data_IF_460370747121
#
_entry.id   IF_460370747121
#
_cell.length_a   1.000
_cell.length_b   1.000
_cell.length_c   1.000
_cell.angle_alpha   90.00
_cell.angle_beta   90.00
_cell.angle_gamma   90.00
#
_symmetry.space_group_name_H-M   'P 1'
#
loop_
_entity.id
_entity.type
_entity.pdbx_description
1 polymer ?
#
# COMPACT_ATOMS: atom_id res chain seq x y z
N UNK A 1 -14.42 -5.45 24.96
CA UNK A 1 -15.22 -6.47 24.77
C UNK A 1 -14.93 -8.21 25.62
N UNK A 2 -13.55 -8.29 25.94
CA UNK A 2 -12.98 -9.15 26.73
C UNK A 2 -12.63 -10.57 25.63
N UNK A 3 -13.07 -10.18 24.80
CA UNK A 3 -12.85 -11.37 23.75
C UNK A 3 -12.07 -12.00 22.85
N UNK A 4 -11.83 -12.85 22.72
CA UNK A 4 -10.20 -13.42 22.20
C UNK A 4 -10.49 -13.48 20.65
N UNK A 5 -8.99 -12.88 19.53
CA UNK A 5 -9.16 -13.07 18.55
C UNK A 5 -9.11 -14.51 17.96
N UNK A 6 -9.67 -15.09 17.21
CA UNK A 6 -9.20 -16.11 16.48
C UNK A 6 -8.66 -15.46 14.66
N UNK A 7 -7.44 -16.13 14.81
CA UNK A 7 -6.38 -16.23 13.77
C UNK A 7 -7.55 -15.94 12.08
N UNK A 8 -7.28 -14.35 12.08
CA UNK A 8 -8.19 -13.90 10.49
C UNK A 8 -8.11 -15.07 9.23
N UNK A 9 -9.09 -15.47 9.00
CA UNK A 9 -9.06 -16.36 7.68
C UNK A 9 -9.06 -14.91 6.54
N UNK A 10 -8.09 -15.60 5.28
CA UNK A 10 -8.17 -14.49 4.55
C UNK A 10 -8.62 -15.04 3.21
N UNK A 11 -9.44 -14.21 2.38
CA UNK A 11 -10.37 -14.64 1.11
C UNK A 11 -9.73 -15.23 0.15
N UNK A 12 -9.81 -16.55 0.27
CA UNK A 12 -9.05 -17.33 -0.63
C UNK A 12 -9.66 -17.10 -2.09
N UNK A 13 -11.26 -17.22 -2.11
CA UNK A 13 -11.66 -17.02 -3.60
C UNK A 13 -12.22 -15.83 -4.35
N UNK A 14 -11.73 -14.55 -3.94
CA UNK A 14 -10.98 -13.84 -4.77
C UNK A 14 -9.93 -13.93 -6.21
N UNK A 15 -9.81 -12.38 -6.61
CA UNK A 15 -8.83 -12.25 -7.66
C UNK A 15 -7.60 -12.87 -7.75
N UNK A 16 -6.77 -13.79 -6.10
CA UNK A 16 -5.84 -14.55 -5.56
C UNK A 16 -5.80 -15.61 -5.66
N UNK A 17 -7.30 -15.90 -5.97
CA UNK A 17 -7.06 -17.94 -5.91
C UNK A 17 -5.75 -18.09 -4.92
N UNK A 18 -5.70 -17.74 -3.14
CA UNK A 18 -4.39 -18.08 -2.56
C UNK A 18 -4.73 -18.51 -1.44
N UNK A 19 -4.32 -19.71 -1.61
CA UNK A 19 -4.95 -20.82 -0.09
C UNK A 19 -3.76 -20.88 1.06
N UNK A 20 -2.67 -19.76 1.14
CA UNK A 20 -1.81 -20.16 1.77
C UNK A 20 -2.42 -19.47 3.31
N UNK A 21 -3.35 -18.54 3.36
CA UNK A 21 -3.73 -18.28 4.51
C UNK A 21 -3.04 -17.05 5.05
N UNK A 22 -3.70 -16.70 6.43
CA UNK A 22 -2.82 -16.13 7.36
C UNK A 22 -1.50 -16.38 7.54
N UNK A 23 -1.03 -18.06 8.16
CA UNK A 23 0.09 -18.08 8.84
C UNK A 23 0.85 -18.21 7.32
N UNK A 24 0.74 -18.57 6.04
CA UNK A 24 1.35 -18.55 4.63
C UNK A 24 2.24 -16.93 4.47
N UNK A 25 1.38 -16.01 4.62
CA UNK A 25 1.76 -14.39 5.00
C UNK A 25 2.84 -14.32 5.81
N UNK A 26 1.88 -13.95 6.97
CA UNK A 26 2.59 -13.65 8.47
C UNK A 26 3.34 -14.83 9.38
N UNK A 27 4.16 -14.24 10.02
CA UNK A 27 4.51 -15.02 11.10
C UNK A 27 3.64 -14.70 11.98
N UNK A 28 2.80 -15.83 12.38
CA UNK A 28 2.08 -15.96 13.43
C UNK A 28 2.53 -15.92 15.02
N UNK A 29 3.54 -16.96 15.08
CA UNK A 29 3.78 -16.97 16.68
C UNK A 29 4.58 -15.29 17.04
N UNK A 30 4.71 -14.76 16.11
CA UNK A 30 4.98 -12.87 16.43
C UNK A 30 4.37 -12.28 16.54
N UNK A 31 3.15 -12.52 15.77
CA UNK A 31 1.64 -11.93 15.84
C UNK A 31 1.18 -12.20 17.14
N UNK A 32 1.06 -13.46 18.11
CA UNK A 32 0.48 -14.01 18.49
C UNK A 32 1.41 -13.12 20.40
N UNK A 33 2.96 -13.53 19.94
CA UNK A 33 3.32 -12.65 21.12
C UNK A 33 3.73 -11.42 21.17
N UNK A 34 3.59 -10.60 20.38
CA UNK A 34 3.28 -9.07 20.28
C UNK A 34 2.00 -8.25 20.74
N UNK A 35 0.93 -9.31 20.81
CA UNK A 35 -0.50 -8.54 21.43
C UNK A 35 -0.55 -9.56 22.67
N UNK A 36 0.00 -10.55 22.95
CA UNK A 36 -0.50 -11.22 24.39
C UNK A 36 -0.97 -10.26 25.54
N UNK A 37 -0.53 -8.75 25.45
CA UNK A 37 -0.77 -7.83 26.65
C UNK A 37 -2.21 -7.37 26.38
N UNK A 38 -2.53 -7.48 25.11
CA UNK A 38 -3.73 -6.52 25.09
C UNK A 38 -5.36 -6.93 24.54
N UNK A 39 -4.61 -8.58 23.67
CA UNK A 39 -5.86 -9.47 23.31
C UNK A 39 -5.12 -10.69 22.97
N UNK A 40 -5.48 -11.36 23.52
CA UNK A 40 -5.87 -12.97 23.72
C UNK A 40 -6.07 -13.30 22.22
N UNK A 41 -5.33 -14.16 21.87
CA UNK A 41 -5.46 -14.72 20.32
C UNK A 41 -5.25 -16.24 20.22
N UNK A 42 -5.99 -16.97 19.29
CA UNK A 42 -6.13 -18.07 19.30
C UNK A 42 -5.84 -18.64 18.04
N UNK A 43 -5.06 -20.04 17.59
CA UNK A 43 -5.11 -20.36 16.05
C UNK A 43 -6.58 -20.83 15.34
N UNK A 44 -7.24 -21.52 16.00
CA UNK A 44 -8.69 -22.05 15.32
C UNK A 44 -9.58 -21.65 16.62
N UNK A 45 -10.94 -21.31 16.07
CA UNK A 45 -11.99 -21.75 16.56
C UNK A 45 -12.27 -22.59 17.66
N UNK A 46 -12.23 -23.21 19.22
CA UNK A 46 -12.48 -23.84 19.59
C UNK A 46 -13.66 -24.89 19.05
N UNK A 47 -13.75 -26.46 18.88
CA UNK A 47 -15.38 -26.62 18.54
C UNK A 47 -16.47 -26.79 19.21
N UNK A 48 -16.51 -26.39 20.52
CA UNK A 48 -17.32 -26.69 21.58
C UNK A 48 -17.08 -25.34 22.52
N UNK A 49 -18.25 -24.51 23.13
CA UNK A 49 -18.29 -23.40 24.61
C UNK A 49 -19.24 -24.02 24.68
N UNK A 50 -18.86 -23.65 26.62
CA UNK A 50 -19.76 -23.94 27.79
C UNK A 50 -20.25 -23.09 28.51
N UNK A 51 -21.70 -23.08 28.06
CA UNK A 51 -22.59 -22.17 28.79
C UNK A 51 -23.59 -22.91 30.03
N UNK A 52 -22.80 -22.46 31.28
CA UNK A 52 -23.19 -23.28 32.70
C UNK A 52 -22.64 -24.72 32.45
N UNK A 53 -23.42 -25.87 32.89
CA UNK A 53 -23.27 -27.19 32.60
C UNK A 53 -23.40 -27.28 31.18
N UNK A 54 -23.48 -27.04 30.20
CA UNK A 54 -24.03 -27.35 28.62
C UNK A 54 -22.74 -26.98 27.59
N UNK A 55 -22.68 -28.18 27.18
CA UNK A 55 -21.68 -28.31 25.94
C UNK A 55 -22.31 -27.94 24.68
N UNK A 56 -22.16 -26.92 24.13
CA UNK A 56 -22.65 -26.55 22.99
C UNK A 56 -21.70 -26.68 21.72
N UNK A 57 -21.88 -27.26 20.41
CA UNK A 57 -21.44 -26.61 19.60
C UNK A 57 -21.10 -25.61 18.73
N UNK A 58 -19.39 -24.80 19.14
CA UNK A 58 -19.48 -23.39 18.35
C UNK A 58 -19.58 -22.89 16.58
N UNK A 59 -20.21 -22.56 16.51
CA UNK A 59 -20.35 -21.84 15.20
C UNK A 59 -20.47 -20.60 15.31
N UNK A 60 -19.28 -20.30 14.91
CA UNK A 60 -19.36 -18.13 14.26
C UNK A 60 -20.77 -18.00 14.05
N UNK A 61 -21.29 -16.77 14.63
CA UNK A 61 -22.79 -16.14 13.59
C UNK A 61 -22.30 -15.36 12.87
N UNK A 62 -22.46 -14.74 11.59
CA UNK A 62 -22.08 -14.03 10.68
C UNK A 62 -22.46 -12.66 10.71
N UNK A 63 -21.63 -11.67 10.80
CA UNK A 63 -21.79 -10.22 10.95
C UNK A 63 -21.43 -9.70 9.86
N UNK A 64 -22.34 -8.38 9.55
CA UNK A 64 -21.58 -7.63 7.99
C UNK A 64 -21.46 -6.22 8.85
N UNK A 65 -20.38 -5.44 9.52
CA UNK A 65 -20.17 -4.53 10.19
C UNK A 65 -20.23 -3.61 8.65
N UNK A 66 -20.88 -2.08 9.52
CA UNK A 66 -21.17 -1.09 9.09
C UNK A 66 -19.42 -0.33 8.11
N UNK A 67 -19.41 0.53 6.96
CA UNK A 67 -18.37 0.51 6.69
C UNK A 67 -17.70 1.77 8.09
N UNK A 68 -16.43 1.94 8.12
CA UNK A 68 -16.01 2.82 9.13
C UNK A 68 -16.79 2.58 10.79
N UNK A 69 -17.07 1.59 11.06
CA UNK A 69 -17.90 1.59 12.17
C UNK A 69 -17.14 2.28 13.28
N UNK A 70 -18.20 2.99 14.05
CA UNK A 70 -18.05 3.33 15.31
C UNK A 70 -17.24 2.20 16.01
N UNK A 71 -16.37 2.69 17.25
CA UNK A 71 -15.97 1.96 18.62
C UNK A 71 -17.06 1.50 19.47
N UNK A 72 -18.68 1.78 19.47
CA UNK A 72 -19.56 1.97 19.70
C UNK A 72 -20.65 0.83 19.45
N UNK A 73 -20.93 0.34 18.20
CA UNK A 73 -21.17 -0.69 17.05
C UNK A 73 -20.57 -2.15 17.74
N UNK A 74 -19.14 -1.95 17.92
CA UNK A 74 -18.58 -3.12 18.39
C UNK A 74 -19.07 -3.33 20.23
N UNK A 75 -18.98 -2.44 21.06
CA UNK A 75 -19.47 -2.62 22.09
C UNK A 75 -20.72 -2.95 22.45
N UNK A 76 -21.77 -2.41 21.17
CA UNK A 76 -23.10 -2.81 21.35
C UNK A 76 -23.44 -4.16 20.67
N UNK A 77 -23.53 -4.02 19.11
CA UNK A 77 -23.95 -5.09 18.50
C UNK A 77 -23.12 -6.39 17.90
N UNK A 78 -22.06 -5.92 17.86
CA UNK A 78 -21.21 -7.34 18.17
C UNK A 78 -20.74 -8.25 19.31
N UNK A 79 -20.94 -7.77 20.03
CA UNK A 79 -20.64 -8.21 21.80
C UNK A 79 -21.82 -8.72 21.76
N UNK A 80 -23.09 -8.00 22.16
CA UNK A 80 -24.89 -8.62 21.99
C UNK A 80 -24.72 -9.72 21.64
N UNK A 81 -24.26 -9.90 19.93
CA UNK A 81 -24.37 -10.94 19.36
C UNK A 81 -23.49 -12.31 19.62
N UNK A 82 -21.84 -11.60 20.14
CA UNK A 82 -20.93 -12.76 20.28
C UNK A 82 -21.66 -13.34 21.57
N UNK A 83 -21.66 -12.86 23.05
CA UNK A 83 -22.59 -13.21 24.18
C UNK A 83 -23.49 -14.39 23.36
N UNK A 84 -24.21 -13.63 22.66
CA UNK A 84 -25.56 -14.70 22.15
C UNK A 84 -25.05 -16.01 21.44
N UNK A 85 -24.37 -15.75 20.73
CA UNK A 85 -24.15 -17.10 19.76
C UNK A 85 -22.47 -17.76 20.00
N UNK A 86 -21.95 -16.85 21.06
CA UNK A 86 -20.67 -17.30 21.58
C UNK A 86 -19.18 -17.19 21.40
N UNK A 87 -19.38 -17.11 19.58
CA UNK A 87 -18.33 -15.98 18.14
C UNK A 87 -19.43 -15.71 16.99
N UNK A 88 -18.77 -14.54 16.74
CA UNK A 88 -18.77 -13.68 15.99
C UNK A 88 -17.62 -13.83 14.77
N UNK A 89 -18.16 -14.27 13.34
CA UNK A 89 -17.51 -13.93 12.01
C UNK A 89 -17.43 -12.29 11.51
N UNK A 90 -16.71 -11.23 11.84
CA UNK A 90 -17.25 -10.30 10.73
C UNK A 90 -16.48 -10.54 9.29
N UNK A 91 -17.43 -10.46 8.67
CA UNK A 91 -16.82 -10.74 6.75
C UNK A 91 -18.19 -10.13 6.07
N UNK A 92 -17.69 -8.92 5.10
CA UNK A 92 -16.43 -9.16 4.84
C UNK A 92 -15.93 -7.97 5.70
N UNK A 93 -14.53 -7.97 5.92
CA UNK A 93 -13.87 -6.53 6.93
C UNK A 93 -12.96 -5.68 6.27
N UNK A 94 -13.29 -5.29 4.91
CA UNK A 94 -12.99 -3.72 4.62
C UNK A 94 -13.11 -2.71 5.20
N UNK A 95 -12.46 -1.69 5.33
CA UNK A 95 -12.49 -0.56 6.24
C UNK A 95 -13.86 -0.47 7.06
N UNK A 96 -13.45 -1.31 8.59
CA UNK A 96 -14.36 -1.14 9.07
C UNK A 96 -14.47 -0.75 10.87
N UNK A 97 -12.89 -0.26 10.78
CA UNK A 97 -12.88 0.92 12.26
C UNK A 97 -13.09 1.75 12.16
N UNK A 98 -13.41 3.17 12.46
CA UNK A 98 -13.35 4.48 12.13
C UNK A 98 -12.08 5.06 11.70
N UNK A 99 -11.88 5.91 11.00
CA UNK A 99 -10.15 6.00 11.08
C UNK A 99 -9.88 7.40 12.22
N UNK A 100 -10.71 7.61 12.59
CA UNK A 100 -10.72 8.77 14.00
C UNK A 100 -11.05 7.93 14.79
N UNK A 101 -10.33 7.74 16.06
CA UNK A 101 -10.79 7.42 17.09
C UNK A 101 -10.40 8.27 18.12
N UNK A 102 -11.30 8.64 19.05
CA UNK A 102 -11.27 9.05 20.35
C UNK A 102 -10.85 8.60 21.52
N UNK A 103 -10.21 7.53 21.75
CA UNK A 103 -9.13 6.35 22.73
C UNK A 103 -7.85 6.39 22.06
N UNK A 104 -7.06 7.08 22.26
CA UNK A 104 -6.05 6.87 21.83
C UNK A 104 -4.88 5.25 22.00
N UNK A 105 -5.22 4.86 23.31
CA UNK A 105 -4.99 3.30 23.04
C UNK A 105 -5.66 2.35 22.10
N UNK A 106 -6.75 2.54 21.24
CA UNK A 106 -6.71 2.48 20.67
C UNK A 106 -5.92 2.63 19.04
N UNK A 107 -6.20 3.66 18.69
CA UNK A 107 -5.20 4.21 18.05
C UNK A 107 -3.21 3.59 18.29
N UNK A 108 -2.73 3.89 19.34
CA UNK A 108 -1.71 3.18 19.63
C UNK A 108 -1.43 2.02 19.17
N UNK A 109 -2.43 0.82 19.62
CA UNK A 109 -2.50 -0.68 19.35
C UNK A 109 -2.60 -1.05 17.82
N UNK A 110 -3.72 0.27 17.30
CA UNK A 110 -3.53 -0.13 15.99
C UNK A 110 -2.12 0.13 14.84
N UNK A 111 -1.40 1.42 15.73
CA UNK A 111 0.06 1.35 14.89
C UNK A 111 0.87 0.55 15.81
N UNK A 112 0.57 -0.15 16.34
CA UNK A 112 1.97 -1.80 16.98
C UNK A 112 1.12 -3.04 16.20
N UNK A 113 -0.02 -3.38 15.67
CA UNK A 113 -0.51 -4.14 14.89
C UNK A 113 0.25 -3.57 13.78
N UNK A 114 -0.41 -2.51 12.97
CA UNK A 114 0.09 -2.56 12.35
C UNK A 114 1.64 -3.01 11.66
N UNK A 115 2.58 -1.73 12.62
CA UNK A 115 3.60 -1.74 12.16
C UNK A 115 4.94 -2.68 13.02
N UNK A 116 4.58 -3.55 13.97
CA UNK A 116 5.16 -4.39 14.66
C UNK A 116 4.68 -6.08 15.06
N UNK A 117 3.10 -6.22 14.78
CA UNK A 117 2.77 -7.28 15.06
C UNK A 117 2.65 -7.98 13.79
N UNK A 118 2.05 -7.35 12.72
CA UNK A 118 2.11 -7.91 11.48
C UNK A 118 3.39 -7.76 11.07
N UNK A 119 4.30 -8.97 10.49
CA UNK A 119 5.55 -9.21 10.41
C UNK A 119 5.23 -10.53 9.03
N UNK A 120 5.60 -9.72 8.51
CA UNK A 120 5.66 -11.45 7.23
C UNK A 120 6.41 -12.79 7.72
N UNK A 121 6.52 -13.54 7.44
CA UNK A 121 7.15 -15.04 7.59
C UNK A 121 8.30 -15.01 7.09
N UNK A 122 9.29 -15.55 7.50
CA UNK A 122 10.64 -15.75 7.34
C UNK A 122 11.13 -16.31 5.79
N UNK A 123 10.23 -16.75 5.16
CA UNK A 123 10.54 -17.07 3.41
C UNK A 123 10.18 -15.78 2.70
N UNK A 124 9.22 -15.14 3.08
CA UNK A 124 9.19 -13.47 2.06
C UNK A 124 10.17 -12.52 2.85
N UNK A 125 10.87 -12.65 3.87
CA UNK A 125 11.51 -12.00 4.70
C UNK A 125 12.99 -12.36 4.20
N UNK A 126 13.40 -13.14 4.20
CA UNK A 126 14.58 -14.03 3.66
C UNK A 126 14.67 -13.70 1.77
N UNK A 127 13.60 -14.23 1.12
CA UNK A 127 14.02 -13.65 -0.23
C UNK A 127 14.39 -12.24 -0.49
N UNK A 128 13.16 -11.28 0.11
CA UNK A 128 12.85 -9.74 0.10
C UNK A 128 14.40 -8.99 0.34
N UNK A 129 15.28 -9.77 1.15
CA UNK A 129 16.63 -9.48 2.07
C UNK A 129 17.40 -9.71 0.94
N UNK A 130 17.59 -10.78 0.56
CA UNK A 130 18.95 -10.95 -0.97
C UNK A 130 17.94 -9.96 -1.93
N UNK A 131 17.10 -9.98 -2.31
CA UNK A 131 16.67 -9.09 -3.64
C UNK A 131 17.02 -7.77 -3.24
N UNK A 132 16.74 -7.06 -2.10
CA UNK A 132 17.36 -5.88 -1.86
C UNK A 132 19.04 -5.91 -1.49
N UNK A 133 19.38 -6.86 -0.83
CA UNK A 133 20.94 -6.80 -0.90
C UNK A 133 21.79 -6.57 -2.09
N UNK A 134 21.43 -7.73 -3.07
CA UNK A 134 21.94 -7.50 -4.39
C UNK A 134 21.31 -6.55 -5.30
N UNK A 135 20.78 -5.55 -5.31
CA UNK A 135 20.27 -4.09 -5.63
C UNK A 135 20.93 -3.15 -4.74
N UNK A 136 21.61 -3.30 -3.81
CA UNK A 136 22.14 -2.44 -3.00
C UNK A 136 23.86 -2.91 -3.54
N UNK A 137 23.73 -3.89 -3.26
CA UNK A 137 25.19 -3.62 -3.89
C UNK A 137 25.66 -3.43 -5.15
N UNK A 138 24.98 -2.38 -6.15
CA UNK A 138 25.53 -2.18 -7.13
C UNK A 138 25.28 -0.65 -6.40
N UNK A 139 24.62 -0.06 -6.08
CA UNK A 139 24.15 1.07 -6.00
C UNK A 139 22.34 1.48 -5.09
N UNK A 140 22.19 2.20 -4.83
CA UNK A 140 20.99 2.90 -4.98
C UNK A 140 19.94 2.77 -5.80
N UNK A 141 18.61 2.05 -5.26
CA UNK A 141 17.45 1.80 -6.24
C UNK A 141 16.43 2.70 -6.34
N UNK A 142 15.22 2.63 -7.17
CA UNK A 142 13.91 3.40 -6.58
C UNK A 142 13.27 1.95 -6.93
N UNK A 143 11.92 2.23 -6.40
CA UNK A 143 11.01 0.82 -6.59
C UNK A 143 10.36 2.21 -6.77
N UNK A 144 9.28 1.48 -8.23
CA UNK A 144 7.86 1.78 -8.59
C UNK A 144 6.92 0.48 -8.36
N UNK A 145 5.80 0.85 -7.83
CA UNK A 145 4.59 -0.35 -7.54
C UNK A 145 3.88 0.23 -8.68
N UNK A 146 3.52 -0.16 -10.13
CA UNK A 146 2.96 0.01 -11.15
C UNK A 146 1.61 -0.97 -11.71
N UNK A 147 0.65 -0.26 -11.07
CA UNK A 147 -0.52 -0.64 -11.34
C UNK A 147 -1.64 -0.62 -12.07
N UNK A 148 -0.57 -1.30 -13.66
CA UNK A 148 -1.51 -1.52 -14.66
C UNK A 148 -1.93 -2.91 -15.22
N UNK A 149 -2.72 -3.24 -14.04
CA UNK A 149 -3.06 -5.21 -14.19
C UNK A 149 -4.61 -4.58 -14.69
N UNK A 150 -5.00 -6.23 -15.10
CA UNK A 150 -6.45 -5.76 -16.13
C UNK A 150 -7.85 -5.33 -15.01
N UNK A 151 -7.70 -5.98 -13.48
CA UNK A 151 -8.48 -5.28 -12.95
C UNK A 151 -8.65 -3.86 -12.69
N UNK A 152 -7.37 -3.59 -12.56
CA UNK A 152 -7.28 -2.35 -11.99
C UNK A 152 -7.45 -1.18 -13.12
N UNK A 153 -7.14 -1.56 -14.34
CA UNK A 153 -7.47 -0.98 -15.72
C UNK A 153 -9.04 -1.03 -16.17
N UNK A 154 -9.78 -2.42 -15.38
CA UNK A 154 -11.29 -2.03 -15.81
C UNK A 154 -12.07 -1.35 -14.63
N UNK A 155 -11.52 -1.49 -13.73
CA UNK A 155 -12.39 -1.13 -12.33
C UNK A 155 -11.94 0.78 -12.78
N UNK A 156 -10.95 0.98 -13.23
CA UNK A 156 -10.49 2.60 -13.85
C UNK A 156 -11.52 3.12 -14.80
N UNK A 157 -11.05 2.27 -15.72
CA UNK A 157 -12.42 2.38 -16.67
C UNK A 157 -11.76 3.45 -17.77
N UNK A 158 -10.60 3.92 -18.19
CA UNK A 158 -10.17 4.34 -18.65
C UNK A 158 -9.33 3.77 -20.00
N UNK A 159 -10.05 3.32 -20.67
CA UNK A 159 -10.34 2.66 -22.47
C UNK A 159 -9.48 2.99 -22.77
N UNK A 160 -9.79 4.55 -23.93
CA UNK A 160 -9.38 4.53 -25.13
C UNK A 160 -8.24 4.44 -25.60
N UNK A 161 -6.88 3.79 -24.36
CA UNK A 161 -5.96 3.53 -24.83
C UNK A 161 -5.39 2.63 -25.49
N UNK A 162 -6.30 1.56 -25.45
CA UNK A 162 -6.18 0.41 -25.67
C UNK A 162 -7.07 -0.01 -27.02
N UNK A 163 -6.36 -1.35 -27.59
CA UNK A 163 -7.52 -1.30 -29.07
C UNK A 163 -9.07 -2.12 -29.05
N UNK A 164 -9.67 -2.01 -29.46
CA UNK A 164 -10.84 -2.27 -29.56
C UNK A 164 -11.43 -3.79 -29.03
N UNK A 165 -10.14 -4.67 -29.32
CA UNK A 165 -10.43 -6.11 -28.50
C UNK A 165 -9.98 -5.94 -27.38
N UNK A 166 -9.10 -5.47 -26.92
CA UNK A 166 -8.97 -5.40 -25.29
C UNK A 166 -9.72 -4.44 -24.58
N UNK A 167 -10.45 -3.49 -25.14
CA UNK A 167 -11.24 -2.46 -24.85
C UNK A 167 -12.47 -3.18 -24.26
N UNK A 168 -13.28 -4.52 -25.15
CA UNK A 168 -14.04 -5.33 -25.31
C UNK A 168 -13.73 -6.43 -23.78
N UNK A 169 -12.40 -6.71 -23.60
CA UNK A 169 -12.14 -7.83 -22.84
C UNK A 169 -11.73 -6.82 -21.12
N UNK A 170 -11.88 -5.42 -21.02
CA UNK A 170 -11.85 -4.87 -19.86
C UNK A 170 -13.56 -4.33 -19.46
N UNK A 171 -14.05 -4.08 -20.87
CA UNK A 171 -15.25 -4.26 -20.61
C UNK A 171 -16.37 -5.46 -19.63
N UNK A 172 -15.97 -6.50 -20.36
CA UNK A 172 -16.54 -7.45 -19.70
C UNK A 172 -16.04 -7.67 -18.22
N UNK A 173 -14.87 -7.79 -18.28
CA UNK A 173 -14.30 -7.91 -16.68
C UNK A 173 -14.88 -6.94 -15.64
N UNK A 174 -14.98 -5.97 -16.25
CA UNK A 174 -15.82 -4.24 -15.25
C UNK A 174 -17.33 -5.03 -15.05
N UNK A 175 -18.01 -5.66 -15.68
CA UNK A 175 -19.48 -5.81 -15.88
C UNK A 175 -19.28 -7.15 -14.87
N UNK A 176 -18.59 -7.89 -15.28
CA UNK A 176 -18.92 -9.23 -14.24
C UNK A 176 -18.26 -8.65 -12.89
N UNK A 177 -17.66 -8.00 -12.31
CA UNK A 177 -16.54 -7.98 -11.30
C UNK A 177 -17.10 -6.65 -10.39
N UNK A 178 -17.53 -4.75 -11.30
CA UNK A 178 -18.05 -4.12 -10.17
C UNK A 178 -19.57 -3.32 -10.66
N UNK A 179 -19.33 -2.46 -9.93
CA UNK A 179 -20.89 -1.80 -9.93
C UNK A 179 -21.04 -0.93 -11.54
N UNK A 180 -21.61 -0.86 -12.15
CA UNK A 180 -21.84 0.33 -12.95
C UNK A 180 -21.25 1.45 -13.06
N UNK A 181 -20.46 2.31 -14.40
CA UNK A 181 -19.98 3.38 -14.34
C UNK A 181 -19.53 4.06 -15.17
N UNK A 182 -19.73 5.42 -15.42
CA UNK A 182 -19.38 6.43 -16.60
C UNK A 182 -18.61 6.24 -17.58
N UNK A 183 -17.51 5.75 -18.59
CA UNK A 183 -16.18 5.19 -18.86
C UNK A 183 -16.36 6.53 -20.10
N UNK A 184 -16.15 7.66 -19.72
CA UNK A 184 -15.23 8.44 -20.23
C UNK A 184 -13.59 8.97 -20.12
N UNK A 185 -13.19 8.84 -20.81
CA UNK A 185 -11.31 8.72 -20.47
C UNK A 185 -10.91 10.10 -20.16
N UNK A 186 -10.85 10.92 -21.09
CA UNK A 186 -10.68 12.29 -21.07
C UNK A 186 -11.09 12.96 -19.56
N UNK A 187 -12.36 12.62 -19.44
CA UNK A 187 -12.99 13.08 -17.84
C UNK A 187 -12.39 12.54 -16.76
N UNK A 188 -12.14 11.24 -16.96
CA UNK A 188 -11.13 9.85 -15.47
C UNK A 188 -10.42 10.72 -15.04
N UNK A 189 -9.20 10.75 -16.64
CA UNK A 189 -8.05 11.16 -16.18
C UNK A 189 -7.84 12.69 -16.30
N UNK A 190 -8.47 13.53 -16.14
CA UNK A 190 -8.35 15.21 -15.89
C UNK A 190 -8.88 14.89 -14.42
N UNK A 191 -9.40 13.90 -13.54
CA UNK A 191 -9.78 13.92 -12.26
C UNK A 191 -8.74 13.24 -11.30
N UNK A 192 -8.04 12.47 -12.01
CA UNK A 192 -6.62 11.63 -11.50
C UNK A 192 -7.17 10.57 -11.08
N UNK A 193 -8.27 9.83 -11.99
CA UNK A 193 -8.61 8.72 -11.63
C UNK A 193 -8.29 7.49 -13.10
N UNK A 194 -7.60 7.74 -13.75
CA UNK A 194 -7.09 6.65 -14.46
C UNK A 194 -5.04 6.82 -13.66
N UNK A 195 -4.75 5.42 -13.48
CA UNK A 195 -3.33 5.16 -13.72
C UNK A 195 -2.50 5.40 -14.27
N UNK A 196 -1.50 6.27 -13.89
CA UNK A 196 -0.48 6.75 -15.17
C UNK A 196 -0.11 5.44 -16.31
N UNK A 197 0.01 5.20 -17.75
CA UNK A 197 0.80 4.68 -18.58
C UNK A 197 2.41 4.16 -17.25
N UNK A 198 2.63 3.47 -18.34
CA UNK A 198 4.84 3.32 -17.77
C UNK A 198 5.30 4.25 -18.92
N UNK A 199 4.60 4.85 -19.87
CA UNK A 199 5.40 5.80 -20.90
C UNK A 199 5.30 7.00 -20.12
N UNK A 200 4.06 7.72 -19.37
CA UNK A 200 3.75 8.95 -18.20
C UNK A 200 4.60 8.48 -17.43
N UNK A 201 4.98 7.40 -16.47
CA UNK A 201 5.85 7.38 -15.30
C UNK A 201 7.46 7.74 -16.23
N UNK A 202 7.58 7.35 -17.02
CA UNK A 202 9.18 7.14 -17.53
C UNK A 202 9.22 8.93 -17.59
N UNK A 203 7.98 9.22 -18.12
CA UNK A 203 8.23 11.18 -18.58
C UNK A 203 7.93 11.82 -17.19
N UNK A 204 7.72 11.02 -16.65
CA UNK A 204 7.79 12.15 -15.18
C UNK A 204 9.06 11.82 -14.44
N UNK A 205 9.64 10.90 -14.20
CA UNK A 205 10.29 10.43 -13.56
C UNK A 205 11.87 11.62 -14.61
N UNK A 206 11.80 11.39 -15.60
CA UNK A 206 12.35 12.17 -16.82
C UNK A 206 13.09 13.36 -16.38
N UNK A 207 11.19 14.38 -15.84
CA UNK A 207 10.92 15.67 -16.10
C UNK A 207 11.87 15.86 -14.73
N UNK A 208 11.69 14.45 -13.46
CA UNK A 208 12.63 15.09 -12.46
C UNK A 208 13.80 14.65 -12.21
N UNK A 209 14.79 14.98 -13.36
CA UNK A 209 16.08 14.82 -13.50
C UNK A 209 16.59 12.83 -13.24
N UNK A 210 16.05 11.93 -13.07
CA UNK A 210 16.58 10.70 -13.13
C UNK A 210 17.07 10.49 -14.77
N UNK A 211 17.71 10.01 -15.17
CA UNK A 211 18.44 9.28 -15.61
C UNK A 211 18.54 7.96 -16.12
N UNK A 212 19.27 7.48 -17.43
CA UNK A 212 19.29 5.76 -17.73
C UNK A 212 19.77 5.20 -17.15
N UNK A 213 20.81 5.80 -16.70
CA UNK A 213 21.91 4.85 -15.30
C UNK A 213 20.65 4.57 -14.18
N UNK A 214 19.44 5.38 -13.57
CA UNK A 214 18.67 5.07 -12.50
C UNK A 214 18.20 3.74 -12.45
N UNK A 215 18.59 3.20 -11.66
CA UNK A 215 18.32 1.45 -11.30
C UNK A 215 16.72 1.40 -10.71
N UNK A 216 15.93 0.68 -11.26
CA UNK A 216 14.58 1.04 -11.11
C UNK A 216 14.23 -0.80 -10.68
N UNK A 217 14.13 -1.25 -9.37
CA UNK A 217 12.88 -2.28 -9.11
C UNK A 217 11.30 -1.89 -9.56
N UNK A 218 10.65 -3.06 -10.58
CA UNK A 218 9.54 -2.42 -10.91
C UNK A 218 8.52 -3.77 -10.35
N UNK A 219 7.72 -3.24 -8.89
CA UNK A 219 6.98 -3.81 -8.39
C UNK A 219 5.89 -4.19 -9.22
N UNK A 220 4.87 -5.62 -9.72
CA UNK A 220 3.97 -5.34 -11.00
C UNK A 220 3.38 -6.75 -11.09
N UNK A 221 2.36 -6.46 -11.12
CA UNK A 221 1.59 -7.99 -11.62
C UNK A 221 1.80 -7.96 -13.24
N UNK A 222 0.60 -8.85 -14.24
CA UNK A 222 0.55 -9.10 -15.30
C UNK A 222 0.33 -7.42 -15.85
N UNK A 223 1.63 -6.63 -16.52
CA UNK A 223 0.86 -5.40 -16.91
C UNK A 223 -0.12 -6.34 -18.88
N UNK A 224 -1.41 -5.28 -18.54
CA UNK A 224 -2.10 -5.39 -19.51
C UNK A 224 -2.03 -4.79 -20.51
N UNK A 225 -1.79 -5.59 -21.81
CA UNK A 225 -1.06 -4.79 -22.96
C UNK A 225 0.32 -5.34 -23.09
N UNK A 226 0.92 -5.79 -22.59
CA UNK A 226 2.37 -6.56 -21.97
C UNK A 226 3.25 -5.39 -22.28
N UNK A 227 4.22 -6.04 -23.14
CA UNK A 227 5.40 -5.20 -24.06
C UNK A 227 5.46 -4.18 -24.62
N UNK A 228 4.39 -4.01 -25.07
CA UNK A 228 3.88 -2.56 -25.78
C UNK A 228 4.01 -1.59 -24.79
N UNK A 229 3.77 -1.41 -23.56
CA UNK A 229 3.31 -0.29 -22.98
C UNK A 229 4.73 -0.57 -21.87
N UNK A 230 5.21 -1.69 -21.46
CA UNK A 230 6.62 -1.45 -20.65
C UNK A 230 7.30 -1.06 -21.51
N UNK A 231 7.86 -1.45 -22.74
CA UNK A 231 9.30 -0.96 -23.82
C UNK A 231 9.43 0.29 -23.90
N UNK A 232 8.06 1.79 -24.22
CA UNK A 232 8.78 3.03 -23.71
C UNK A 232 9.57 3.13 -22.21
N UNK A 233 8.72 2.65 -21.15
CA UNK A 233 9.61 2.84 -19.90
C UNK A 233 10.64 1.96 -19.78
N UNK A 234 11.26 0.97 -20.40
CA UNK A 234 12.67 0.42 -20.40
C UNK A 234 13.80 1.12 -21.94
N UNK A 235 12.87 1.87 -22.56
CA UNK A 235 13.83 2.46 -23.45
C UNK A 235 14.08 3.78 -22.64
N UNK A 236 13.62 4.58 -22.02
CA UNK A 236 13.75 5.64 -20.61
C UNK A 236 14.80 5.18 -20.05
N UNK A 237 14.88 3.80 -19.21
CA UNK A 237 14.85 3.70 -18.17
C UNK A 237 15.45 2.11 -18.26
N UNK A 238 16.81 1.68 -19.02
CA UNK A 238 17.12 0.23 -19.36
C UNK A 238 17.50 -0.84 -17.62
N UNK A 239 17.78 0.48 -17.06
CA UNK A 239 18.10 -0.66 -15.64
C UNK A 239 16.45 -0.80 -15.29
N UNK A 240 15.97 -2.05 -15.55
CA UNK A 240 14.59 -1.54 -15.07
C UNK A 240 14.25 -3.55 -14.88
N UNK A 241 14.12 -3.48 -13.40
CA UNK A 241 14.85 -5.35 -12.83
C UNK A 241 13.18 -5.18 -12.04
N UNK A 242 12.60 -6.63 -12.44
CA UNK A 242 11.71 -7.19 -11.86
C UNK A 242 12.14 -8.01 -10.46
N UNK A 243 10.95 -8.66 -9.72
CA UNK A 243 11.40 -9.79 -8.94
C UNK A 243 12.02 -10.87 -9.72
N UNK A 244 11.40 -11.26 -10.91
CA UNK A 244 12.02 -12.49 -11.32
C UNK A 244 13.27 -12.47 -12.25
N UNK A 245 13.73 -11.42 -12.25
CA UNK A 245 15.16 -10.65 -12.76
C UNK A 245 16.38 -10.49 -11.90
N UNK A 246 15.82 -10.51 -10.74
CA UNK A 246 16.45 -10.36 -9.51
C UNK A 246 17.28 -11.32 -8.64
N UNK A 247 16.10 -11.97 -7.92
CA UNK A 247 15.81 -13.41 -7.82
C UNK A 247 16.41 -14.95 -8.80
N UNK A 248 16.95 -15.68 -8.07
CA UNK A 248 17.42 -16.74 -8.59
C UNK A 248 15.95 -17.44 -9.00
N UNK A 249 15.48 -18.58 -9.89
CA UNK A 249 14.70 -19.85 -9.83
C UNK A 249 14.83 -20.20 -9.11
N UNK A 250 15.49 -21.24 -8.17
CA UNK A 250 15.81 -22.15 -6.90
C UNK A 250 15.05 -20.71 -5.41
N UNK A 251 15.52 -19.52 -5.82
CA UNK A 251 14.67 -19.11 -4.30
C UNK A 251 13.47 -18.28 -4.84
N UNK A 252 12.56 -17.92 -6.31
CA UNK A 252 11.73 -17.91 -6.14
C UNK A 252 10.64 -19.28 -6.04
N UNK A 253 10.96 -20.41 -6.24
CA UNK A 253 10.64 -21.46 -5.92
C UNK A 253 10.08 -21.57 -4.60
N UNK A 254 10.94 -21.39 -3.66
CA UNK A 254 11.20 -21.42 -2.17
C UNK A 254 9.30 -21.01 -1.34
N UNK A 255 9.38 -19.88 -2.25
CA UNK A 255 8.14 -18.88 -1.80
C UNK A 255 7.40 -18.70 -2.62
N UNK A 256 7.25 -20.14 -3.86
CA UNK A 256 6.28 -19.88 -4.79
C UNK A 256 5.58 -18.97 -5.33
N UNK A 257 6.90 -17.79 -5.95
CA UNK A 257 6.98 -16.52 -5.97
C UNK A 257 6.84 -16.15 -7.56
N UNK A 258 6.88 -17.45 -8.18
CA UNK A 258 6.77 -17.52 -9.74
C UNK A 258 5.46 -17.15 -10.15
N UNK A 259 4.61 -18.01 -9.41
CA UNK A 259 3.11 -17.94 -10.09
C UNK A 259 1.96 -16.81 -9.19
N UNK A 260 0.94 -17.10 -9.47
CA UNK A 260 -0.52 -16.57 -9.21
C UNK A 260 -0.90 -16.48 -7.50
N UNK A 261 -0.84 -15.63 -6.69
CA UNK A 261 -0.76 -15.20 -5.06
C UNK A 261 -0.54 -14.47 -4.70
N UNK A 262 -0.25 -14.49 -3.35
CA UNK A 262 0.27 -13.30 -2.03
C UNK A 262 1.59 -13.30 -1.72
N UNK A 263 2.20 -14.17 -1.89
CA UNK A 263 3.76 -14.45 -1.82
C UNK A 263 4.74 -13.74 -2.49
N UNK A 264 4.45 -13.42 -3.88
CA UNK A 264 5.51 -12.59 -4.66
C UNK A 264 5.03 -11.21 -4.31
N UNK A 265 3.44 -10.47 -4.23
CA UNK A 265 3.27 -9.21 -4.11
C UNK A 265 4.03 -8.75 -2.10
N UNK A 266 3.65 -9.58 -1.56
CA UNK A 266 4.40 -9.71 -0.08
C UNK A 266 6.01 -9.54 0.03
N UNK A 267 6.30 -10.06 -0.91
CA UNK A 267 8.12 -9.76 -1.64
C UNK A 267 8.43 -8.34 -2.06
N UNK A 268 7.52 -8.15 -2.72
CA UNK A 268 7.50 -6.79 -4.05
C UNK A 268 7.14 -5.66 -2.88
N UNK A 269 6.28 -5.95 -1.76
CA UNK A 269 6.65 -4.98 -0.64
C UNK A 269 7.71 -4.64 -0.03
N UNK A 270 8.20 -6.06 0.23
CA UNK A 270 9.39 -5.72 1.52
C UNK A 270 10.62 -5.03 0.69
N UNK A 271 10.37 -4.94 -0.55
CA UNK A 271 11.70 -4.63 -1.87
C UNK A 271 11.35 -2.79 -2.34
N UNK A 272 9.81 -2.56 -2.17
CA UNK A 272 9.35 -1.39 -2.27
C UNK A 272 9.25 -0.66 -0.76
N UNK A 273 9.63 -1.66 0.36
CA UNK A 273 9.63 -0.30 1.72
C UNK A 273 10.68 0.03 1.94
N UNK A 274 12.07 -1.18 1.29
CA UNK A 274 13.05 -1.11 2.13
C UNK A 274 14.06 -0.19 0.93
N UNK A 275 13.39 0.56 -0.44
CA UNK A 275 13.89 1.33 -1.76
C UNK A 275 14.35 2.51 -0.73
N UNK A 276 15.57 2.89 -1.46
CA UNK A 276 15.60 4.53 -1.32
C UNK A 276 14.70 5.56 -2.11
N UNK A 277 14.35 5.22 -3.16
CA UNK A 277 12.70 5.86 -3.39
C UNK A 277 12.09 4.84 -3.64
N UNK A 278 10.53 5.19 -3.25
CA UNK A 278 9.54 4.92 -3.88
C UNK A 278 8.75 5.36 -4.58
N UNK A 279 8.10 5.11 -5.44
CA UNK A 279 6.98 6.24 -6.82
C UNK A 279 5.56 4.76 -6.58
N UNK A 280 4.52 5.37 -6.14
CA UNK A 280 3.30 4.93 -6.76
C UNK A 280 2.73 5.28 -8.03
N UNK A 281 2.38 4.39 -8.87
CA UNK A 281 1.49 4.93 -10.53
C UNK A 281 0.50 4.90 -10.00
N UNK A 282 -0.26 4.54 -8.96
CA UNK A 282 -2.01 4.61 -9.38
C UNK A 282 -1.84 4.35 -7.32
N UNK A 283 -2.69 5.35 -6.69
CA UNK A 283 -2.61 5.99 -5.17
C UNK A 283 -4.61 5.61 -5.02
N UNK A 284 -5.20 5.34 -6.13
CA UNK A 284 -6.80 4.92 -5.41
C UNK A 284 -6.71 4.02 -4.65
N UNK A 285 -8.09 2.87 -5.06
CA UNK A 285 -8.32 1.93 -4.19
C UNK A 285 -6.98 0.58 -4.07
N UNK A 286 -5.32 1.43 -4.27
CA UNK A 286 -4.42 0.21 -3.83
C UNK A 286 -4.20 0.04 -2.27
N UNK A 287 -4.53 -0.91 -1.76
CA UNK A 287 -4.25 -0.86 -1.11
C UNK A 287 -2.58 -1.12 -0.35
N UNK A 288 -1.95 -2.18 -1.64
CA UNK A 288 -0.53 -2.24 -1.52
C UNK A 288 0.14 -0.57 -1.37
N UNK A 289 0.09 0.26 -2.56
CA UNK A 289 0.47 1.94 -2.65
C UNK A 289 0.43 2.46 -0.74
N UNK A 290 -1.36 2.36 -0.81
CA UNK A 290 -1.49 3.03 0.42
C UNK A 290 -1.10 2.36 1.67
N UNK A 291 -0.78 1.58 1.95
CA UNK A 291 -0.07 0.30 3.61
C UNK A 291 1.48 0.72 3.32
N UNK A 292 2.24 0.74 1.97
CA UNK A 292 3.23 0.88 2.04
C UNK A 292 4.11 2.22 2.28
N UNK A 293 3.18 3.55 1.45
CA UNK A 293 3.17 4.89 2.26
C UNK A 293 3.16 5.13 3.60
N UNK A 294 2.03 4.38 4.31
CA UNK A 294 2.13 4.99 5.40
C UNK A 294 3.19 3.81 6.50
N UNK A 295 4.08 2.98 6.39
CA UNK A 295 4.85 2.49 6.32
C UNK A 295 5.95 3.20 6.41
N UNK A 296 6.31 3.46 5.24
CA UNK A 296 7.59 4.31 4.86
C UNK A 296 7.59 5.47 5.72
N UNK A 297 6.63 6.08 5.70
CA UNK A 297 6.38 7.21 7.10
C UNK A 297 6.45 6.78 7.99
N UNK A 298 5.63 5.67 8.86
CA UNK A 298 6.30 5.25 10.23
C UNK A 298 7.94 5.32 10.24
N UNK A 299 9.07 4.38 9.71
CA UNK A 299 10.40 3.67 9.27
C UNK A 299 10.84 5.53 9.02
N UNK A 300 10.68 6.18 9.93
CA UNK A 300 11.77 7.82 9.23
C UNK A 300 11.49 7.68 8.30
N UNK A 301 9.93 8.35 7.66
CA UNK A 301 9.67 9.13 7.48
C UNK A 301 10.40 9.08 5.40
N UNK A 302 10.46 7.64 4.90
CA UNK A 302 11.53 7.39 3.94
C UNK A 302 10.65 8.30 2.86
N UNK A 303 11.88 8.21 1.81
CA UNK A 303 11.17 9.57 0.94
C UNK A 303 10.59 8.19 -0.65
N UNK A 304 8.84 9.19 -0.20
CA UNK A 304 8.34 8.85 -1.13
C UNK A 304 7.64 9.21 -2.32
N UNK A 305 8.12 9.16 -3.48
CA UNK A 305 7.92 10.31 -4.34
C UNK A 305 6.79 9.86 -5.23
N UNK A 306 5.50 11.16 -5.14
CA UNK A 306 4.19 10.49 -5.15
C UNK A 306 3.54 11.65 -6.53
N UNK A 307 3.50 11.19 -7.80
CA UNK A 307 3.25 12.01 -8.94
C UNK A 307 1.66 12.28 -8.21
N UNK A 308 0.99 13.20 -8.41
CA UNK A 308 -0.25 14.26 -8.96
C UNK A 308 -0.64 13.66 -9.79
N UNK A 309 -1.14 12.82 -10.28
CA UNK A 309 -2.21 12.54 -11.35
C UNK A 309 -3.32 13.08 -11.87
N UNK A 310 -3.64 14.26 -10.98
CA UNK A 310 -5.00 15.11 -11.27
C UNK A 310 -4.06 16.32 -12.14
N UNK A 311 -2.93 16.86 -11.22
CA UNK A 311 -2.00 18.28 -11.62
C UNK A 311 -1.27 17.27 -12.86
N UNK A 312 -1.02 16.43 -12.86
CA UNK A 312 -0.01 16.31 -14.42
C UNK A 312 -1.34 16.01 -15.34
N UNK A 313 -2.29 15.73 -15.50
CA UNK A 313 -2.90 15.27 -16.43
C UNK A 313 -3.18 15.50 -17.76
N UNK A 314 -3.42 17.24 -17.24
CA UNK A 314 -3.52 18.27 -18.45
C UNK A 314 -2.13 18.64 -19.14
N UNK A 315 -1.00 18.19 -18.75
CA UNK A 315 0.28 18.70 -19.30
C UNK A 315 0.54 17.00 -20.08
N UNK A 316 0.11 15.81 -19.34
CA UNK A 316 0.32 14.58 -20.83
C UNK A 316 -0.44 15.19 -22.08
N UNK A 317 -1.86 15.54 -21.83
CA UNK A 317 -2.75 15.70 -22.85
C UNK A 317 -2.07 16.54 -23.62
N UNK A 318 -1.33 17.70 -23.29
CA UNK A 318 -0.63 19.15 -24.08
C UNK A 318 0.32 18.23 -24.93
N UNK A 319 1.41 17.32 -23.78
CA UNK A 319 2.44 16.87 -24.56
C UNK A 319 2.41 15.99 -25.84
N UNK A 320 1.09 14.83 -25.20
CA UNK A 320 0.59 14.17 -26.46
C UNK A 320 0.28 14.55 -28.06
N UNK A 321 -0.19 15.62 -27.85
CA UNK A 321 -0.98 16.60 -28.93
C UNK A 321 0.05 17.12 -29.35
N UNK A 322 1.49 17.18 -29.22
CA UNK A 322 2.01 17.83 -29.75
C UNK A 322 2.34 19.35 -29.45
N UNK A 323 1.11 19.52 -28.32
CA UNK A 323 1.03 21.12 -28.14
C UNK A 323 2.10 22.28 -27.23
N UNK A 324 3.09 21.14 -26.91
CA UNK A 324 4.28 22.06 -25.77
C UNK A 324 5.36 20.86 -25.96
N UNK A 325 6.67 21.44 -25.82
CA UNK A 325 8.09 20.72 -26.17
C UNK A 325 7.67 19.73 -24.83
N UNK A 326 9.04 19.14 -24.83
CA UNK A 326 9.32 17.87 -24.32
C UNK A 326 9.98 19.36 -22.57
N UNK A 327 10.70 19.81 -23.10
CA UNK A 327 11.27 21.31 -21.98
C UNK A 327 9.97 21.77 -21.42
N UNK A 328 9.34 22.33 -22.07
CA UNK A 328 8.20 22.85 -21.28
C UNK A 328 7.44 22.18 -20.21
N UNK A 329 7.12 20.37 -20.71
CA UNK A 329 6.46 19.47 -20.03
C UNK A 329 7.47 19.22 -18.85
N UNK A 330 8.60 18.95 -18.81
CA UNK A 330 9.68 18.73 -17.54
C UNK A 330 9.49 20.20 -16.65
N UNK A 331 9.31 21.57 -17.39
CA UNK A 331 9.51 22.09 -16.29
C UNK A 331 7.90 22.98 -15.63
N UNK A 332 7.04 21.99 -16.48
CA UNK A 332 5.63 22.09 -15.65
C UNK A 332 5.68 21.03 -14.70
N UNK A 333 5.76 19.94 -14.79
CA UNK A 333 6.18 18.80 -13.81
C UNK A 333 6.67 19.49 -12.28
N UNK A 334 8.29 19.96 -13.18
CA UNK A 334 8.90 20.56 -11.57
C UNK A 334 8.16 21.63 -10.80
N UNK A 335 7.13 22.37 -11.52
CA UNK A 335 6.07 23.02 -10.73
C UNK A 335 4.92 22.80 -10.26
N UNK A 336 4.64 21.62 -10.44
CA UNK A 336 3.78 20.61 -9.61
C UNK A 336 4.34 20.19 -8.35
N UNK A 337 5.50 19.52 -8.34
CA UNK A 337 6.05 18.99 -7.75
C UNK A 337 6.22 19.91 -6.41
N UNK A 338 5.34 19.29 -5.36
CA UNK A 338 6.00 20.02 -3.61
C UNK A 338 6.90 19.57 -2.73
N UNK A 339 7.01 20.01 -1.86
CA UNK A 339 7.79 19.19 -0.53
C UNK A 339 6.31 18.02 -0.38
N UNK A 340 5.19 17.89 0.04
CA UNK A 340 4.55 16.90 0.22
C UNK A 340 4.43 15.87 -1.13
N UNK A 341 5.06 16.05 -1.85
CA UNK A 341 5.36 15.16 -2.88
C UNK A 341 6.36 13.78 -2.44
N UNK A 342 6.87 14.56 -1.34
CA UNK A 342 8.17 13.44 -1.19
C UNK A 342 7.93 12.67 0.06
N UNK A 343 6.42 12.55 0.58
CA UNK A 343 6.18 11.60 1.73
C UNK A 343 7.07 12.01 3.24
N UNK A 344 6.78 13.66 3.26
CA UNK A 344 6.75 14.24 4.13
C UNK A 344 5.25 14.21 5.79
N UNK A 345 5.99 14.18 6.69
CA UNK A 345 4.67 14.40 7.66
C UNK A 345 3.69 14.90 7.24
N UNK A 346 2.46 15.01 6.98
CA UNK A 346 1.30 16.39 7.34
C UNK A 346 0.40 15.87 7.99
N UNK A 347 -0.89 16.54 8.36
CA UNK A 347 -2.33 16.48 8.89
C UNK A 347 -2.59 15.67 7.76
N UNK A 348 -3.22 14.35 8.42
CA UNK A 348 -3.83 13.98 7.81
C UNK A 348 -5.59 14.16 6.95
N UNK A 349 -5.75 14.07 5.61
CA UNK A 349 -7.05 14.66 5.09
C UNK A 349 -8.22 14.15 5.95
N UNK A 350 -9.42 14.44 5.94
CA UNK A 350 -10.79 13.52 6.75
C UNK A 350 -10.97 12.25 6.09
N UNK A 351 -10.27 12.44 4.43
CA UNK A 351 -10.71 11.13 4.01
C UNK A 351 -9.71 10.51 3.46
N UNK A 352 -8.64 10.60 3.86
CA UNK A 352 -7.58 9.52 3.74
C UNK A 352 -7.29 8.86 5.19
N UNK A 353 -7.02 7.69 4.66
CA UNK A 353 -6.63 6.58 5.67
C UNK A 353 -5.26 6.94 6.39
N UNK A 354 -5.96 6.20 8.00
CA UNK A 354 -4.90 5.94 8.60
C UNK A 354 -4.00 5.55 8.38
N UNK A 355 -3.91 3.88 7.68
CA UNK A 355 -3.13 3.24 7.24
C UNK A 355 -1.99 3.99 5.84
N UNK A 356 -2.68 4.87 5.13
CA UNK A 356 -2.19 5.74 4.74
C UNK A 356 -0.99 6.82 4.72
N UNK A 357 -1.77 7.35 6.32
CA UNK A 357 -0.91 7.84 6.70
C UNK A 357 -1.26 8.39 8.74
N UNK A 358 -0.74 7.36 8.90
CA UNK A 358 -0.54 7.25 10.30
C UNK A 358 0.01 8.19 11.28
N UNK A 359 0.11 9.77 10.50
CA UNK A 359 0.59 11.23 11.75
C UNK A 359 -0.91 11.47 12.05
N UNK A 360 -0.91 12.07 13.26
CA UNK A 360 0.18 11.74 14.66
C UNK A 360 0.12 11.13 15.10
N UNK A 361 -0.96 9.70 15.21
CA UNK A 361 -1.31 9.07 16.23
C UNK A 361 -0.63 7.95 16.19
N UNK A 362 0.58 7.15 15.50
CA UNK A 362 1.19 6.59 15.72
C UNK A 362 3.02 7.30 16.10
N UNK A 363 3.12 8.49 16.46
CA UNK A 363 4.72 9.41 16.76
C UNK A 363 4.15 9.93 18.24
N UNK A 364 5.48 10.14 18.31
CA UNK A 364 5.30 10.95 19.84
C UNK A 364 5.35 12.34 19.30
N UNK A 365 4.85 12.87 20.98
CA UNK A 365 4.65 14.61 20.52
C UNK A 365 6.01 15.18 20.92
N UNK A 366 6.63 16.30 20.48
CA UNK A 366 7.67 16.67 21.16
C UNK A 366 6.82 17.55 22.05
N UNK A 367 5.83 18.26 22.05
CA UNK A 367 4.83 19.11 22.89
C UNK A 367 3.69 18.15 23.64
N UNK A 368 3.50 17.60 24.60
CA UNK A 368 1.89 17.20 24.68
C UNK A 368 1.65 17.58 26.23
N UNK A 369 0.04 17.89 26.74
CA UNK A 369 -0.23 17.47 27.79
C UNK A 369 -0.47 16.26 28.53
N UNK A 370 -0.49 14.89 27.62
CA UNK A 370 -0.06 13.89 28.29
C UNK A 370 1.12 13.21 28.39
N UNK A 371 1.80 13.34 29.50
CA UNK A 371 3.66 12.47 29.46
C UNK A 371 2.99 11.91 28.38
N UNK A 372 1.95 10.40 28.71
CA UNK A 372 2.38 9.54 28.02
C UNK A 372 2.64 9.43 26.11
N UNK A 373 2.27 10.87 25.50
CA UNK A 373 2.28 10.75 24.54
C UNK A 373 3.83 11.54 24.25
N UNK A 374 4.72 12.44 25.09
CA UNK A 374 5.95 13.00 24.91
C UNK A 374 6.59 12.11 24.79
N UNK A 375 7.57 12.44 23.41
CA UNK A 375 8.80 11.87 22.43
C UNK A 375 9.93 11.67 24.11
N UNK A 376 10.51 10.34 24.36
CA UNK A 376 11.51 10.54 25.21
C UNK A 376 12.59 11.73 24.88
N UNK A 377 13.04 11.74 26.16
CA UNK A 377 14.01 12.84 25.91
C UNK A 377 15.06 12.42 25.19
N UNK A 378 15.89 11.62 24.97
CA UNK A 378 16.60 10.97 24.15
C UNK A 378 16.41 11.24 22.34
N UNK A 379 15.09 11.21 22.04
CA UNK A 379 15.08 10.99 20.72
C UNK A 379 15.04 12.54 20.27
N UNK A 380 14.80 13.44 20.89
CA UNK A 380 14.44 14.77 20.68
C UNK A 380 15.87 15.60 20.43
N UNK A 381 16.69 14.99 20.50
CA UNK A 381 17.99 16.06 20.60
C UNK A 381 18.35 15.58 18.46
N UNK A 382 17.64 14.32 17.91
CA UNK A 382 17.90 14.04 16.93
C UNK A 382 17.07 14.30 15.93
N UNK A 383 15.61 14.82 16.29
CA UNK A 383 14.32 15.18 15.62
C UNK A 383 14.42 16.66 15.72
N UNK A 384 14.95 17.83 15.69
CA UNK A 384 14.92 19.11 15.70
C UNK A 384 15.05 19.48 14.11
N UNK A 385 14.15 18.74 13.82
CA UNK A 385 13.88 18.85 12.11
C UNK A 385 13.18 19.82 11.98
N UNK A 386 13.62 21.51 11.89
CA UNK A 386 12.98 22.97 11.69
C UNK A 386 12.06 22.45 10.72
N UNK A 387 10.49 21.95 10.43
CA UNK A 387 9.80 22.04 9.73
C UNK A 387 9.37 23.21 8.80
N UNK A 388 10.97 24.34 7.85
CA UNK A 388 10.96 25.22 6.94
C UNK A 388 10.70 24.83 5.68
N UNK A 389 9.53 24.78 5.29
CA UNK A 389 9.19 23.88 4.35
C UNK A 389 9.87 23.86 3.01
N UNK A 390 10.10 25.16 2.50
CA UNK A 390 11.30 25.52 1.28
C UNK A 390 12.50 25.46 1.05
N UNK A 391 13.01 25.60 2.08
CA UNK A 391 14.46 25.89 2.45
C UNK A 391 15.29 24.41 1.92
N UNK A 392 14.44 23.66 2.67
CA UNK A 392 15.03 22.04 2.63
C UNK A 392 14.69 20.89 1.29
N UNK A 393 13.75 21.74 0.90
CA UNK A 393 12.93 20.57 -0.22
C UNK A 393 14.46 20.72 -1.43
N UNK A 394 15.29 22.33 -1.81
CA UNK A 394 16.03 21.89 -2.99
C UNK A 394 17.44 21.32 -2.61
N UNK A 395 17.26 21.05 -1.16
CA UNK A 395 19.00 20.11 -0.74
C UNK A 395 18.53 18.95 -1.24
N UNK A 396 16.94 18.48 -0.77
CA UNK A 396 16.90 17.02 -0.84
C UNK A 396 16.58 16.62 -2.35
N UNK A 397 16.03 17.81 -2.87
CA UNK A 397 15.60 17.45 -4.23
C UNK A 397 17.02 17.14 -5.34
N UNK A 398 18.31 17.86 -4.99
CA UNK A 398 19.20 17.75 -5.23
C UNK A 398 20.25 16.92 -4.72
N UNK A 399 20.11 16.21 -4.23
CA UNK A 399 20.35 14.66 -2.97
C UNK A 399 19.41 13.56 -4.32
N UNK A 400 18.55 13.80 -4.11
CA UNK A 400 17.52 12.30 -5.27
C UNK A 400 17.90 12.67 -6.04
N UNK A 401 18.07 13.88 -7.49
CA UNK A 401 18.77 13.53 -8.57
C UNK A 401 20.51 13.18 -8.73
N UNK A 402 21.16 12.64 -7.57
CA UNK A 402 22.57 11.96 -7.22
C UNK A 402 22.34 10.66 -7.09
N UNK A 403 20.97 10.07 -6.77
CA UNK A 403 20.67 9.10 -6.93
C UNK A 403 20.45 8.27 -8.28
#
# INVERSE_FOLDING_TARGET
>A
MNATLVLPHLDTNSFWHDESGFPGIYDVEHFIDSLKSDVRVIHTLPATWAIGTKRMKLKPYQLQPPRDAPVRWYETTALETMKKHGAVYLTPFSHRLDEKLDNHEYQRLRCRVNYHALRFNNDIRNLSSIIVQRLRSVGPYMAIHLRFELDMLAFAGCLDIFTPEEQEILKKYRKENFAEKKLEYNHRRLIGKCPLTPHEVGLFLRAMGFNNATRIYLAVGEVFGGERFLKPLRDLFPQLETRSTVALPEELGLVRADGHGLLGPAVDYMVCLLSDIFVPTYDGPSNFANNLIGQRLYYGFRTTLQPDRKALAPHYIKLEKGLVSRSDFETSVRQIISPKSFGRPRTRLPSESFYTNPWPECFCMISSKDSANQCPLDIVETTSVDIDEDENFLDEWNQLQRL
#
